data_IF_841490960107
#
_entry.id   IF_841490960107
#
_cell.length_a   1.000
_cell.length_b   1.000
_cell.length_c   1.000
_cell.angle_alpha   90.00
_cell.angle_beta   90.00
_cell.angle_gamma   90.00
#
_symmetry.space_group_name_H-M   'P 1'
#
loop_
_entity.id
_entity.type
_entity.pdbx_description
1 polymer ?
#
# COMPACT_ATOMS: atom_id res chain seq x y z
N UNK A 1 20.55 -10.17 -15.08
CA UNK A 1 19.83 -9.30 -14.89
C UNK A 1 20.06 -8.49 -14.07
N UNK A 2 20.48 -7.31 -13.35
CA UNK A 2 20.59 -6.63 -11.48
C UNK A 2 19.27 -7.32 -10.86
N UNK A 3 19.90 -7.85 -9.54
CA UNK A 3 18.51 -8.31 -9.03
C UNK A 3 17.54 -7.10 -8.55
N UNK A 4 17.91 -5.81 -8.58
CA UNK A 4 17.00 -4.55 -7.91
C UNK A 4 16.08 -4.80 -9.26
N UNK A 5 16.71 -4.53 -10.13
CA UNK A 5 15.46 -4.72 -11.63
C UNK A 5 14.69 -5.71 -11.70
N UNK A 6 15.42 -7.25 -11.54
CA UNK A 6 14.42 -8.16 -11.73
C UNK A 6 13.01 -8.48 -10.47
N UNK A 7 13.40 -7.60 -9.57
CA UNK A 7 12.56 -7.93 -8.24
C UNK A 7 11.40 -6.50 -9.01
N UNK A 8 11.66 -5.57 -9.34
CA UNK A 8 10.46 -4.70 -9.60
C UNK A 8 9.55 -4.91 -11.28
N UNK A 9 10.32 -5.72 -12.06
CA UNK A 9 9.84 -6.20 -12.74
C UNK A 9 8.94 -7.48 -12.56
N UNK A 10 9.29 -8.24 -11.77
CA UNK A 10 8.55 -9.59 -11.30
C UNK A 10 7.41 -9.01 -10.27
N UNK A 11 7.42 -8.03 -9.73
CA UNK A 11 6.59 -7.90 -8.64
C UNK A 11 5.01 -8.44 -9.24
N UNK A 12 4.05 -9.02 -8.58
CA UNK A 12 2.72 -8.55 -8.88
C UNK A 12 1.93 -8.13 -7.60
N UNK A 13 0.96 -8.05 -8.05
CA UNK A 13 -0.51 -7.96 -7.29
C UNK A 13 -1.59 -9.22 -6.58
N UNK A 14 -1.18 -9.55 -5.89
CA UNK A 14 -1.74 -10.65 -5.37
C UNK A 14 -3.19 -10.41 -4.57
N UNK A 15 -3.92 -11.11 -4.60
CA UNK A 15 -5.11 -11.11 -4.10
C UNK A 15 -5.77 -12.29 -3.71
N UNK A 16 -4.91 -13.08 -2.94
CA UNK A 16 -5.42 -14.41 -1.94
C UNK A 16 -4.55 -14.35 -1.00
N UNK A 17 -4.27 -14.49 0.23
CA UNK A 17 -3.89 -14.94 1.30
C UNK A 17 -4.38 -15.55 2.30
N UNK A 18 -3.28 -16.30 2.46
CA UNK A 18 -3.21 -17.30 3.32
C UNK A 18 -3.17 -16.84 5.32
N UNK A 19 -3.38 -17.51 6.38
CA UNK A 19 -3.24 -17.28 7.55
C UNK A 19 -1.85 -17.01 7.91
N UNK A 20 -0.93 -17.36 7.20
CA UNK A 20 0.56 -17.60 7.15
C UNK A 20 1.28 -15.65 7.97
N UNK A 21 1.23 -15.77 9.38
CA UNK A 21 2.15 -14.69 9.73
C UNK A 21 3.80 -14.15 9.17
N UNK A 22 3.53 -12.53 9.11
CA UNK A 22 5.07 -12.31 8.37
C UNK A 22 5.51 -12.01 9.53
N UNK A 23 6.81 -12.49 9.82
CA UNK A 23 7.72 -12.17 10.99
C UNK A 23 7.87 -10.83 11.39
N UNK A 24 8.65 -10.74 12.08
CA UNK A 24 8.43 -8.76 13.04
C UNK A 24 9.58 -8.34 12.34
N UNK A 25 10.52 -8.79 12.43
CA UNK A 25 12.00 -8.54 11.55
C UNK A 25 11.73 -8.33 9.87
N UNK A 26 10.57 -8.98 9.28
CA UNK A 26 10.17 -8.80 7.77
C UNK A 26 9.68 -7.59 7.62
N UNK A 27 8.37 -7.67 8.54
CA UNK A 27 7.68 -6.31 8.51
C UNK A 27 8.22 -5.33 8.85
N UNK A 28 9.58 -4.76 9.57
CA UNK A 28 10.01 -4.02 9.80
C UNK A 28 10.72 -3.21 8.86
N UNK A 29 11.60 -4.21 8.29
CA UNK A 29 12.42 -4.26 6.94
C UNK A 29 11.73 -3.49 5.87
N UNK A 30 10.49 -3.75 5.42
CA UNK A 30 9.20 -3.78 4.38
C UNK A 30 9.32 -2.36 4.71
N UNK A 31 8.52 -1.44 6.30
CA UNK A 31 8.08 -0.30 6.55
C UNK A 31 9.87 0.50 6.81
N UNK A 32 10.99 0.10 6.81
CA UNK A 32 11.59 1.05 6.82
C UNK A 32 12.06 1.07 5.03
N UNK A 33 12.08 0.25 4.47
CA UNK A 33 11.84 0.75 2.98
C UNK A 33 11.10 1.64 2.51
N UNK A 34 9.72 1.41 2.82
CA UNK A 34 8.81 2.52 2.80
C UNK A 34 9.09 4.09 3.43
N UNK A 35 9.91 3.95 4.51
CA UNK A 35 9.87 5.07 5.07
C UNK A 35 11.34 6.11 4.23
N UNK A 36 12.18 5.16 4.03
CA UNK A 36 13.12 5.73 3.24
C UNK A 36 12.50 6.50 0.93
N UNK A 37 11.37 6.06 0.89
CA UNK A 37 10.50 6.61 0.08
C UNK A 37 10.95 7.85 -0.03
N UNK A 38 11.40 8.72 -1.95
CA UNK A 38 12.04 10.26 -1.68
C UNK A 38 10.19 10.72 -1.72
N UNK A 39 10.46 12.25 -1.31
CA UNK A 39 9.29 13.33 -1.19
C UNK A 39 9.63 14.10 -1.20
N UNK A 40 8.96 15.26 -1.54
CA UNK A 40 8.95 16.58 -2.27
C UNK A 40 10.25 17.60 -1.22
N UNK A 41 11.22 18.10 -1.38
CA UNK A 41 12.11 18.89 -0.72
C UNK A 41 12.48 18.10 0.53
N UNK A 42 12.28 16.98 0.59
CA UNK A 42 12.93 16.04 1.62
C UNK A 42 11.27 16.47 2.74
N UNK A 43 9.77 16.77 2.48
CA UNK A 43 9.19 17.06 3.46
C UNK A 43 8.48 15.68 4.08
N UNK A 44 8.77 14.46 3.83
CA UNK A 44 8.74 13.27 4.60
C UNK A 44 6.96 13.46 5.14
N UNK A 45 6.21 13.74 3.75
CA UNK A 45 5.00 14.05 4.53
C UNK A 45 3.75 12.84 4.43
N UNK A 46 4.64 11.81 4.30
CA UNK A 46 4.04 10.63 4.60
C UNK A 46 3.79 9.66 5.89
N UNK A 47 3.09 9.63 6.47
CA UNK A 47 2.93 8.51 7.73
C UNK A 47 2.31 7.08 7.14
N UNK A 48 2.52 5.72 7.82
CA UNK A 48 2.43 4.54 8.02
C UNK A 48 1.79 4.19 8.88
N UNK A 49 0.51 3.92 9.39
CA UNK A 49 -0.45 3.33 10.22
C UNK A 49 -0.59 1.48 9.91
N UNK A 50 0.14 1.09 10.81
CA UNK A 50 -0.11 -0.70 10.21
C UNK A 50 -1.29 -1.57 11.40
N UNK A 51 -1.83 -2.18 10.60
CA UNK A 51 -3.20 -3.15 11.18
C UNK A 51 -2.33 -4.60 10.86
N UNK A 52 -2.09 -5.22 12.15
CA UNK A 52 -2.24 -6.60 12.02
C UNK A 52 -3.48 -7.10 12.98
N UNK A 53 -3.98 -6.56 14.24
CA UNK A 53 -5.49 -7.46 14.29
C UNK A 53 -6.54 -7.39 13.79
N UNK A 54 -7.38 -8.53 13.46
CA UNK A 54 -8.21 -9.11 12.71
C UNK A 54 -9.44 -8.15 12.48
N UNK A 55 -9.65 -8.09 13.54
CA UNK A 55 -10.99 -7.18 13.42
C UNK A 55 -10.70 -5.92 13.14
N UNK A 56 -10.13 -5.04 13.39
CA UNK A 56 -9.06 -3.77 12.81
C UNK A 56 -9.20 -3.86 11.48
N UNK A 57 -8.87 -4.84 11.11
CA UNK A 57 -8.59 -5.35 9.62
C UNK A 57 -9.88 -5.54 8.84
N UNK A 58 -10.76 -6.29 9.31
CA UNK A 58 -12.34 -6.25 8.95
C UNK A 58 -12.96 -5.11 9.01
N UNK A 59 -12.92 -4.09 10.06
CA UNK A 59 -13.38 -2.82 10.21
C UNK A 59 -13.47 -1.78 8.84
N UNK A 60 -11.73 -1.78 8.40
CA UNK A 60 -11.44 -1.03 7.56
C UNK A 60 -11.69 -1.52 5.70
N UNK A 61 -11.77 -2.95 5.89
CA UNK A 61 -11.83 -4.07 4.94
C UNK A 61 -13.62 -3.44 4.40
N UNK A 62 -14.30 -3.63 5.73
CA UNK A 62 -15.95 -3.36 5.20
C UNK A 62 -16.09 -1.97 5.14
N UNK A 63 -15.49 -0.63 5.37
CA UNK A 63 -15.85 0.79 5.12
C UNK A 63 -15.00 0.90 3.91
N UNK A 64 -13.86 0.67 3.25
CA UNK A 64 -13.47 0.03 1.56
C UNK A 64 -14.60 -0.55 1.10
N UNK A 65 -15.30 -1.21 1.59
CA UNK A 65 -15.95 -2.12 0.80
C UNK A 65 -17.53 -1.49 0.38
N UNK A 66 -17.91 -0.90 1.75
CA UNK A 66 -18.88 0.56 1.17
C UNK A 66 -18.51 1.13 0.54
N UNK A 67 -17.72 2.08 0.26
CA UNK A 67 -17.26 3.12 -0.36
C UNK A 67 -16.97 2.37 -2.37
N UNK A 68 -16.71 1.06 -2.39
CA UNK A 68 -16.68 0.92 -3.25
C UNK A 68 -17.91 0.07 -3.96
N UNK A 69 -19.10 -0.03 -3.47
CA UNK A 69 -20.03 -0.85 -3.65
C UNK A 69 -20.34 -1.93 -3.66
N UNK A 70 -19.44 -2.59 -2.94
CA UNK A 70 -19.40 -3.96 -2.96
C UNK A 70 -19.53 -5.15 -2.04
N UNK A 71 -19.83 -6.32 -1.36
CA UNK A 71 -19.81 -7.10 -0.91
C UNK A 71 -19.21 -8.29 -0.36
N UNK A 72 -18.21 -7.74 -1.61
CA UNK A 72 -16.59 -8.76 -1.15
C UNK A 72 -15.69 -8.03 -0.54
N UNK A 73 -14.39 -8.65 0.57
CA UNK A 73 -13.69 -8.32 1.23
C UNK A 73 -12.72 -7.73 0.42
N UNK A 74 -12.31 -6.50 0.38
CA UNK A 74 -11.68 -5.73 -0.93
C UNK A 74 -9.89 -6.18 -0.10
N UNK A 75 -9.64 -6.89 1.13
CA UNK A 75 -8.19 -6.94 1.15
C UNK A 75 -8.28 -8.77 1.01
N UNK A 76 -8.96 -9.18 0.59
CA UNK A 76 -8.69 -10.55 0.50
C UNK A 76 -8.22 -11.42 1.05
N UNK A 77 -8.73 -11.38 2.74
CA UNK A 77 -7.81 -12.11 4.01
C UNK A 77 -6.88 -11.43 4.46
N UNK A 78 -5.82 -10.87 3.84
CA UNK A 78 -4.51 -10.27 4.00
C UNK A 78 -4.45 -9.71 5.44
N UNK A 79 -3.50 -10.68 5.97
CA UNK A 79 -2.97 -10.79 7.63
C UNK A 79 -2.76 -9.28 8.14
N UNK A 80 -2.00 -8.02 7.18
CA UNK A 80 -1.34 -7.23 7.33
C UNK A 80 -1.90 -6.06 6.39
N UNK A 81 -2.10 -5.12 7.33
CA UNK A 81 -2.80 -4.02 6.01
C UNK A 81 -1.67 -2.87 6.63
N UNK A 82 -1.20 -1.82 5.72
CA UNK A 82 -0.41 -0.53 5.51
C UNK A 82 -1.10 0.22 5.31
N UNK A 83 -2.08 1.00 6.00
CA UNK A 83 -2.88 2.91 5.59
C UNK A 83 -1.58 3.30 5.95
N UNK A 84 -1.01 3.93 3.84
CA UNK A 84 -0.60 5.01 3.80
C UNK A 84 -1.39 6.23 3.95
N UNK A 85 -0.95 7.43 4.59
CA UNK A 85 -1.52 8.72 4.28
C UNK A 85 -0.68 9.97 4.44
N UNK A 86 -0.84 11.05 3.90
CA UNK A 86 -0.01 12.31 3.74
C UNK A 86 -0.03 13.42 4.20
N UNK A 87 0.29 14.36 4.45
CA UNK A 87 0.00 15.66 4.67
C UNK A 87 -0.23 16.23 4.02
N UNK A 88 -1.58 16.91 3.59
CA UNK A 88 -1.91 17.42 2.71
C UNK A 88 -1.36 19.12 2.32
N UNK A 89 -1.16 19.53 3.75
CA UNK A 89 0.05 20.85 3.71
C UNK A 89 1.05 21.09 2.32
N UNK A 90 1.40 19.90 2.42
CA UNK A 90 2.81 19.25 1.31
C UNK A 90 2.08 19.45 0.34
N UNK A 91 2.82 19.98 -0.75
CA UNK A 91 2.10 20.33 -2.33
C UNK A 91 1.95 18.79 -2.91
N UNK A 92 3.36 17.98 -2.48
CA UNK A 92 3.72 17.17 -3.35
C UNK A 92 3.38 15.59 -2.61
N UNK A 93 2.08 15.86 -1.63
CA UNK A 93 1.78 14.83 -0.78
C UNK A 93 1.06 13.77 -1.14
N UNK A 94 0.46 13.42 -2.66
CA UNK A 94 0.42 12.38 -3.06
C UNK A 94 1.63 11.24 -3.96
N UNK A 95 2.20 11.99 -4.34
CA UNK A 95 3.31 11.42 -4.95
C UNK A 95 4.04 10.88 -3.70
N UNK A 96 4.66 12.06 -2.88
CA UNK A 96 5.34 11.35 -1.45
C UNK A 96 4.23 9.93 -1.09
N UNK A 97 3.08 9.71 -0.70
CA UNK A 97 2.14 8.85 -0.67
C UNK A 97 2.23 7.40 -1.20
N UNK A 98 2.37 7.69 -2.65
CA UNK A 98 2.42 7.01 -3.53
C UNK A 98 3.54 6.07 -3.72
N UNK A 99 5.05 7.24 -3.47
CA UNK A 99 6.17 6.34 -3.75
C UNK A 99 6.72 5.80 -2.15
N UNK A 100 5.99 5.61 -0.95
CA UNK A 100 5.57 5.17 0.20
C UNK A 100 5.51 3.78 -0.50
N UNK A 101 4.26 3.71 -1.05
CA UNK A 101 3.21 2.80 -1.37
C UNK A 101 3.98 1.79 -2.00
N UNK A 102 4.35 2.39 -3.22
CA UNK A 102 5.52 1.67 -4.43
C UNK A 102 6.92 0.76 -3.21
N UNK A 103 7.87 1.67 -2.50
CA UNK A 103 8.93 1.05 -1.84
C UNK A 103 8.44 -0.01 -1.19
N UNK A 104 7.35 0.16 -0.09
CA UNK A 104 6.63 -1.17 0.73
C UNK A 104 6.66 -2.39 -0.39
N UNK A 105 5.92 -2.13 -1.49
CA UNK A 105 5.46 -3.39 -2.54
C UNK A 105 6.45 -4.29 -2.64
N UNK A 106 7.42 -3.19 -3.22
CA UNK A 106 8.79 -3.84 -3.93
C UNK A 106 9.84 -4.63 -2.58
N UNK A 107 9.52 -3.74 -1.83
CA UNK A 107 10.46 -4.34 -0.44
C UNK A 107 9.55 -5.75 -0.13
N UNK A 108 8.71 -5.79 0.44
CA UNK A 108 7.63 -6.84 0.38
C UNK A 108 8.22 -7.92 -0.75
N UNK A 109 8.17 -8.03 -2.05
CA UNK A 109 8.67 -9.02 -3.04
C UNK A 109 9.63 -8.74 -3.25
N UNK A 110 10.91 -8.13 -2.31
CA UNK A 110 12.31 -8.69 -2.58
C UNK A 110 12.44 -9.70 -1.09
N UNK A 111 11.57 -9.41 -0.46
CA UNK A 111 11.43 -10.22 0.87
C UNK A 111 10.91 -11.58 1.00
N UNK A 112 10.08 -11.68 -0.37
CA UNK A 112 9.39 -12.86 -0.04
C UNK A 112 8.06 -12.67 0.51
N UNK A 113 7.24 -11.69 0.43
CA UNK A 113 6.40 -11.58 0.79
C UNK A 113 5.54 -10.86 -0.20
N UNK A 114 3.96 -11.31 -0.41
CA UNK A 114 2.82 -10.37 -1.21
C UNK A 114 2.33 -9.54 -0.90
N UNK A 115 2.11 -8.52 -1.91
CA UNK A 115 1.25 -7.30 -1.71
C UNK A 115 0.64 -7.07 -2.93
N UNK A 116 -0.21 -6.04 -2.12
CA UNK A 116 -1.66 -4.92 -3.67
C UNK A 116 -1.83 -3.78 -2.79
N UNK A 117 -1.76 -2.87 -3.51
CA UNK A 117 -1.96 -1.68 -3.84
C UNK A 117 -3.76 -1.68 -3.81
N UNK A 118 -4.34 -1.18 -2.31
CA UNK A 118 -5.85 -1.30 -2.52
C UNK A 118 -6.40 0.25 -1.96
N UNK A 119 -7.09 0.40 -3.17
CA UNK A 119 -7.79 1.93 -3.19
C UNK A 119 -8.58 2.35 -2.61
N UNK A 120 -8.90 3.76 -2.47
CA UNK A 120 -10.26 4.25 -1.70
C UNK A 120 -9.92 4.36 -0.40
N UNK A 121 -8.69 4.37 0.06
CA UNK A 121 -7.75 5.22 1.65
C UNK A 121 -8.71 6.56 1.54
N UNK A 122 -8.60 7.05 0.70
CA UNK A 122 -8.97 8.66 0.29
C UNK A 122 -10.27 8.50 1.13
N UNK A 123 -11.52 7.98 0.12
CA UNK A 123 -12.64 8.56 0.46
C UNK A 123 -13.09 7.61 2.01
N UNK A 124 -12.34 6.50 2.02
CA UNK A 124 -13.05 5.68 3.57
C UNK A 124 -12.62 6.89 4.49
N UNK A 125 -11.63 7.34 4.82
CA UNK A 125 -11.01 8.45 5.66
C UNK A 125 -11.49 10.03 5.63
N UNK A 126 -12.36 9.83 4.48
CA UNK A 126 -13.15 11.27 4.58
C UNK A 126 -14.12 10.79 5.13
N UNK A 127 -14.90 10.00 5.62
CA UNK A 127 -16.37 10.01 5.92
C UNK A 127 -16.36 10.33 7.07
N UNK A 128 -17.15 10.35 8.32
CA UNK A 128 -17.16 10.81 9.71
C UNK A 128 -16.43 9.76 10.59
N UNK A 129 -16.54 8.70 10.25
CA UNK A 129 -16.16 7.18 10.99
C UNK A 129 -14.76 6.69 10.51
N UNK A 130 -14.56 7.22 9.58
CA UNK A 130 -12.94 7.30 8.75
C UNK A 130 -12.07 8.10 9.92
N UNK A 131 -12.77 9.76 9.79
CA UNK A 131 -12.21 10.73 10.48
C UNK A 131 -11.93 10.29 11.89
N UNK A 132 -13.25 9.71 12.83
CA UNK A 132 -13.04 9.09 14.23
C UNK A 132 -11.58 8.31 14.52
N UNK A 133 -11.36 7.68 13.22
CA UNK A 133 -10.56 6.40 13.35
C UNK A 133 -9.52 7.14 12.88
N UNK A 134 -9.04 7.91 11.96
CA UNK A 134 -7.60 9.03 11.98
C UNK A 134 -7.53 9.43 13.25
N UNK A 135 -8.18 10.09 13.92
CA UNK A 135 -8.08 10.66 15.58
C UNK A 135 -7.48 9.79 16.62
N UNK A 136 -8.02 8.57 16.52
CA UNK A 136 -8.08 7.54 17.34
C UNK A 136 -6.24 7.34 17.59
N UNK A 137 -5.77 7.15 15.58
CA UNK A 137 -4.59 7.01 15.57
C UNK A 137 -3.42 7.77 15.54
N UNK A 138 -4.11 9.49 16.42
CA UNK A 138 -3.57 10.83 16.13
C UNK A 138 -2.93 11.68 15.01
N UNK A 139 -3.92 10.95 13.68
CA UNK A 139 -4.08 11.99 13.17
C UNK A 139 -5.07 12.95 12.48
N UNK A 140 -4.30 13.93 12.61
CA UNK A 140 -5.09 15.00 11.97
C UNK A 140 -6.27 15.30 10.76
N UNK A 141 -6.79 16.60 10.40
CA UNK A 141 -7.50 16.33 9.30
C UNK A 141 -6.27 16.43 8.30
N UNK A 142 -5.72 17.27 8.37
CA UNK A 142 -4.58 17.30 6.86
C UNK A 142 -4.14 16.28 6.67
N UNK A 143 -4.50 15.12 7.35
CA UNK A 143 -3.49 13.67 6.90
C UNK A 143 -4.94 12.97 5.81
N UNK A 144 -4.67 12.67 4.83
CA UNK A 144 -5.27 12.17 3.69
C UNK A 144 -4.76 11.07 3.38
N UNK A 145 -5.67 9.70 2.86
CA UNK A 145 -5.69 8.31 2.53
C UNK A 145 -4.81 8.54 1.39
N UNK A 146 -4.04 7.85 1.42
CA UNK A 146 -3.08 7.39 -0.41
C UNK A 146 -3.21 6.29 -0.69
N UNK A 147 -3.70 4.99 -0.26
CA UNK A 147 -3.66 3.33 -0.17
C UNK A 147 -3.20 2.68 0.87
N UNK A 148 -4.18 1.57 0.82
CA UNK A 148 -4.17 0.44 1.32
C UNK A 148 -2.72 -0.60 0.85
N UNK A 149 -1.99 -0.79 1.52
CA UNK A 149 -1.03 -1.71 1.22
C UNK A 149 -0.79 -2.95 1.96
N UNK A 150 -1.85 -3.93 1.35
CA UNK A 150 -1.94 -5.14 2.04
C UNK A 150 -0.77 -6.16 1.83
N UNK A 151 -0.62 -7.29 2.82
CA UNK A 151 0.94 -7.69 2.52
C UNK A 151 0.47 -9.24 3.26
N UNK A 152 1.00 -9.96 2.79
CA UNK A 152 0.73 -11.64 3.66
C UNK A 152 1.34 -12.74 2.50
N UNK A 153 1.37 -13.77 2.57
CA UNK A 153 1.94 -14.87 1.60
C UNK A 153 0.09 -15.78 0.52
N UNK A 154 0.89 -15.55 -0.45
CA UNK A 154 0.11 -16.32 -1.21
C UNK A 154 -0.34 -17.78 -1.04
N UNK A 155 -1.55 -18.28 -1.11
CA UNK A 155 -2.40 -19.70 -0.81
C UNK A 155 -2.27 -19.75 -2.27
N UNK A 156 -2.16 -19.37 -3.35
CA UNK A 156 -1.98 -19.35 -4.91
C UNK A 156 -1.35 -18.97 -5.55
N UNK A 157 -0.93 -19.62 -6.81
CA UNK A 157 0.06 -19.13 -7.78
C UNK A 157 0.33 -18.06 -8.39
N UNK A 158 1.11 -17.32 -7.88
CA UNK A 158 1.68 -15.68 -8.23
C UNK A 158 1.32 -15.73 -10.03
N UNK A 159 0.11 -14.87 -10.61
CA UNK A 159 0.06 -14.70 -12.39
C UNK A 159 1.33 -14.05 -12.84
N UNK A 160 1.68 -14.57 -13.86
CA UNK A 160 2.52 -13.94 -14.77
C UNK A 160 2.47 -12.68 -15.52
N UNK A 161 3.38 -11.82 -15.46
CA UNK A 161 2.93 -10.48 -16.28
C UNK A 161 2.47 -10.49 -17.49
N UNK A 162 1.29 -9.70 -17.60
CA UNK A 162 0.84 -9.63 -18.38
C UNK A 162 1.42 -8.23 -19.55
N UNK A 163 1.77 -8.68 -21.24
CA UNK A 163 2.50 -8.21 -22.00
C UNK A 163 2.14 -6.53 -21.72
N UNK A 164 3.51 -5.62 -21.92
CA UNK A 164 3.26 -4.00 -21.90
C UNK A 164 3.01 -3.39 -23.20
N UNK A 165 2.12 -2.49 -22.95
CA UNK A 165 1.36 -1.96 -23.87
C UNK A 165 2.05 -0.89 -24.79
N UNK A 166 2.67 -1.57 -26.10
CA UNK A 166 3.73 -0.45 -26.74
C UNK A 166 3.75 1.20 -26.52
N UNK A 167 4.26 1.64 -26.92
CA UNK A 167 4.29 3.27 -26.91
C UNK A 167 4.85 3.87 -25.58
N UNK A 168 4.57 2.76 -24.89
CA UNK A 168 5.12 3.35 -23.42
C UNK A 168 6.75 4.40 -23.25
N UNK A 169 7.37 4.72 -24.04
CA UNK A 169 8.55 5.36 -24.09
C UNK A 169 8.80 5.58 -25.40
N UNK A 170 8.80 6.96 -25.10
CA UNK A 170 8.95 7.91 -26.82
C UNK A 170 10.63 8.44 -26.53
N UNK A 171 11.24 8.20 -27.47
CA UNK A 171 12.63 9.17 -27.60
C UNK A 171 12.49 10.11 -28.59
N UNK A 172 12.66 11.31 -27.87
CA UNK A 172 13.04 12.72 -28.92
C UNK A 172 14.12 12.19 -29.73
N UNK A 173 14.40 12.04 -30.80
CA UNK A 173 15.34 12.47 -31.75
C UNK A 173 15.23 13.78 -32.53
N UNK A 174 16.43 14.48 -32.35
CA UNK A 174 16.84 15.77 -32.95
C UNK A 174 17.32 15.10 -34.43
#
# INVERSE_FOLDING_TARGET
MNETIQNLITRRSVRSYSNKRIPDDVLDQILDAGSYAPSGMNKQSAVMVVLRDRDRISDISFLNAKVMGTDSDPFYGAPVVVVVFADSRVPTYVEDGSLVMGNLMNAAHALGVDSCWIHRAREVFSTPVGKDIMKKWGLDENYVGIGNCILGYSDKPVPDAKSRKGGNVIFEHH
#
